data_IF_205136119562
#
_entry.id   IF_205136119562
#
_cell.length_a   1.000
_cell.length_b   1.000
_cell.length_c   1.000
_cell.angle_alpha   90.00
_cell.angle_beta   90.00
_cell.angle_gamma   90.00
#
_symmetry.space_group_name_H-M   'P 1'
#
loop_
_entity.id
_entity.type
_entity.pdbx_description
1 polymer ?
#
# COMPACT_ATOMS: atom_id res chain seq x y z
N UNK A 1 1.45 22.22 33.51
CA UNK A 1 -0.14 22.13 33.73
C UNK A 1 -0.06 21.22 32.16
N UNK A 2 -0.30 20.14 32.13
CA UNK A 2 -0.36 18.56 30.79
C UNK A 2 -2.10 18.57 31.18
N UNK A 3 -2.74 19.69 30.32
CA UNK A 3 -3.79 19.80 30.41
C UNK A 3 -4.39 17.91 29.79
N UNK A 4 -5.75 18.12 30.05
CA UNK A 4 -6.36 16.53 29.57
C UNK A 4 -6.34 16.65 28.33
N UNK A 5 -6.14 16.29 27.45
CA UNK A 5 -6.62 16.61 25.80
C UNK A 5 -7.62 15.96 25.58
N UNK A 6 -9.00 16.84 25.20
CA UNK A 6 -10.58 16.20 24.93
C UNK A 6 -9.76 15.37 23.42
N UNK A 7 -10.63 13.84 23.85
CA UNK A 7 -10.57 12.72 23.03
C UNK A 7 -11.02 13.58 21.80
N UNK A 8 -12.25 14.16 21.31
CA UNK A 8 -12.22 14.94 20.50
C UNK A 8 -11.30 15.74 19.59
N UNK A 9 -10.58 16.54 20.60
CA UNK A 9 -9.00 17.38 19.69
C UNK A 9 -8.55 16.59 19.38
N UNK A 10 -7.61 15.41 19.60
CA UNK A 10 -7.07 14.80 19.02
C UNK A 10 -7.48 14.15 17.41
N UNK A 11 -8.81 13.68 17.56
CA UNK A 11 -9.85 13.09 16.49
C UNK A 11 -9.53 14.21 15.09
N UNK A 12 -9.87 15.40 15.52
CA UNK A 12 -9.87 16.94 14.88
C UNK A 12 -8.21 16.74 14.36
N UNK A 13 -7.37 17.34 14.97
CA UNK A 13 -6.06 16.96 14.71
C UNK A 13 -6.27 16.31 13.56
N UNK A 14 -6.52 14.80 13.53
CA UNK A 14 -5.87 13.35 12.17
C UNK A 14 -6.82 14.05 11.10
N UNK A 15 -8.32 14.63 11.11
CA UNK A 15 -8.91 14.95 10.70
C UNK A 15 -8.21 16.11 9.66
N UNK A 16 -7.94 17.19 10.00
CA UNK A 16 -7.00 18.19 9.36
C UNK A 16 -5.98 17.93 8.53
N UNK A 17 -5.86 16.90 8.78
CA UNK A 17 -4.51 16.28 8.04
C UNK A 17 -4.78 16.16 7.04
N UNK A 18 -5.84 16.02 6.15
CA UNK A 18 -6.21 15.55 4.97
C UNK A 18 -7.35 16.27 4.33
N UNK A 19 -7.06 16.78 3.48
CA UNK A 19 -8.03 17.92 3.09
C UNK A 19 -9.26 17.33 2.27
N UNK A 20 -10.23 17.51 2.79
CA UNK A 20 -11.67 16.22 2.02
C UNK A 20 -11.68 16.20 0.61
N UNK A 21 -11.78 15.01 -0.41
CA UNK A 21 -11.60 15.53 -1.31
C UNK A 21 -12.96 16.17 -2.12
N UNK A 22 -12.74 16.55 -2.92
CA UNK A 22 -14.02 17.50 -3.88
C UNK A 22 -14.89 16.80 -4.54
N UNK A 23 -13.98 15.68 -5.30
CA UNK A 23 -14.42 15.17 -6.79
C UNK A 23 -13.92 13.40 -6.31
N UNK A 24 -14.63 12.94 -6.76
CA UNK A 24 -14.67 11.10 -6.86
C UNK A 24 -13.46 11.00 -8.45
N UNK A 25 -12.71 10.27 -8.34
CA UNK A 25 -11.77 9.53 -9.74
C UNK A 25 -12.51 7.87 -9.73
N UNK A 26 -12.45 7.84 -11.25
CA UNK A 26 -12.84 6.37 -11.23
C UNK A 26 -11.13 5.50 -10.93
N UNK A 27 -10.99 4.54 -10.20
CA UNK A 27 -10.27 3.69 -10.15
C UNK A 27 -9.83 2.85 -11.45
N UNK A 28 -10.96 2.00 -12.08
CA UNK A 28 -10.57 1.47 -13.27
C UNK A 28 -10.30 2.09 -14.43
N UNK A 29 -8.99 2.59 -14.35
CA UNK A 29 -8.42 3.15 -15.44
C UNK A 29 -7.18 2.32 -16.38
N UNK A 30 -7.15 2.36 -17.74
CA UNK A 30 -6.46 1.29 -18.17
C UNK A 30 -5.04 1.27 -17.21
N UNK A 31 -4.53 2.23 -17.16
CA UNK A 31 -3.22 1.85 -16.53
C UNK A 31 -3.30 0.75 -14.74
N UNK A 32 -4.60 0.74 -14.25
CA UNK A 32 -4.76 -0.42 -12.93
C UNK A 32 -5.06 -1.32 -13.85
N UNK A 33 -5.58 -1.98 -15.26
CA UNK A 33 -5.57 -2.68 -15.79
C UNK A 33 -4.18 -3.42 -16.37
N UNK A 34 -2.91 -2.68 -17.23
CA UNK A 34 -1.96 -3.03 -17.36
C UNK A 34 -1.24 -3.07 -15.87
N UNK A 35 -0.94 -2.35 -14.95
CA UNK A 35 -0.73 -2.77 -13.56
C UNK A 35 -0.89 -4.20 -13.24
N UNK A 36 -2.22 -4.59 -13.07
CA UNK A 36 -2.88 -5.87 -12.46
C UNK A 36 -2.10 -6.64 -13.55
N UNK A 37 -1.85 -6.91 -14.93
CA UNK A 37 -1.04 -7.21 -16.17
C UNK A 37 0.21 -7.99 -15.79
N UNK A 38 1.03 -6.88 -15.14
CA UNK A 38 2.24 -6.73 -14.71
C UNK A 38 2.66 -7.69 -13.50
N UNK A 39 1.60 -7.46 -12.53
CA UNK A 39 1.79 -8.17 -11.18
C UNK A 39 1.25 -9.24 -11.66
N UNK A 40 0.42 -9.83 -12.49
CA UNK A 40 0.10 -11.48 -12.53
C UNK A 40 1.12 -11.97 -13.29
N UNK A 41 1.78 -11.63 -14.11
CA UNK A 41 2.46 -12.27 -15.14
C UNK A 41 4.00 -12.10 -15.24
N UNK A 42 4.55 -11.06 -13.50
CA UNK A 42 5.99 -9.89 -13.51
C UNK A 42 6.31 -10.87 -12.84
N UNK A 43 5.21 -10.28 -11.36
CA UNK A 43 5.43 -10.23 -9.92
C UNK A 43 5.03 -11.47 -9.70
N UNK A 44 3.96 -12.37 -9.27
CA UNK A 44 3.73 -13.62 -8.75
C UNK A 44 4.51 -14.59 -9.49
N UNK A 45 5.14 -14.44 -10.38
CA UNK A 45 5.58 -16.01 -10.67
C UNK A 45 7.30 -15.71 -10.53
N UNK A 46 7.41 -14.40 -10.68
CA UNK A 46 9.14 -13.89 -10.26
C UNK A 46 9.13 -14.25 -8.55
N UNK A 47 8.14 -13.90 -7.80
CA UNK A 47 7.70 -14.73 -6.46
C UNK A 47 8.11 -16.15 -6.46
N UNK A 48 7.18 -16.52 -6.98
CA UNK A 48 7.16 -18.57 -6.54
C UNK A 48 8.82 -18.84 -7.34
N UNK A 49 9.41 -18.07 -8.31
CA UNK A 49 10.95 -18.40 -8.32
C UNK A 49 11.96 -17.93 -6.75
N UNK A 50 11.63 -16.93 -7.02
CA UNK A 50 12.79 -16.61 -5.47
C UNK A 50 12.22 -17.49 -4.26
N UNK A 51 10.96 -17.56 -3.97
CA UNK A 51 10.42 -18.42 -3.08
C UNK A 51 11.68 -20.18 -2.92
N UNK A 52 11.45 -20.37 -4.21
CA UNK A 52 12.18 -22.03 -4.24
C UNK A 52 13.43 -21.65 -4.45
N UNK A 53 13.76 -20.76 -4.82
CA UNK A 53 15.41 -20.41 -5.10
C UNK A 53 16.56 -20.30 -3.77
N UNK A 54 15.85 -19.26 -3.53
CA UNK A 54 16.26 -18.57 -1.85
C UNK A 54 15.75 -19.49 -0.99
N UNK A 55 14.86 -20.41 -0.63
CA UNK A 55 14.17 -21.01 0.31
C UNK A 55 13.28 -20.14 1.24
N UNK A 56 12.20 -20.76 1.19
CA UNK A 56 11.06 -19.74 1.97
C UNK A 56 11.20 -19.59 2.82
N UNK A 57 12.56 -18.35 3.75
CA UNK A 57 12.50 -17.85 4.94
C UNK A 57 12.68 -16.43 4.70
N UNK A 58 12.67 -15.81 3.24
CA UNK A 58 12.48 -14.50 2.83
C UNK A 58 10.85 -13.81 3.10
N UNK A 59 10.54 -13.84 4.15
CA UNK A 59 8.80 -13.96 4.21
C UNK A 59 7.86 -12.96 3.42
N UNK A 60 6.91 -12.67 3.31
CA UNK A 60 5.96 -12.61 2.25
C UNK A 60 5.88 -11.01 2.10
N UNK A 61 6.13 -10.42 2.99
CA UNK A 61 6.61 -8.77 3.21
C UNK A 61 7.82 -8.12 2.59
N UNK A 62 9.27 -9.19 2.28
CA UNK A 62 10.50 -8.85 2.32
C UNK A 62 10.19 -8.37 0.56
N UNK A 63 9.28 -9.28 -0.31
CA UNK A 63 9.27 -9.46 -1.74
C UNK A 63 8.59 -8.40 -3.07
N UNK A 64 7.66 -7.71 -1.95
CA UNK A 64 6.74 -6.41 -2.56
C UNK A 64 7.76 -5.32 -1.93
N UNK A 65 8.48 -5.08 -1.02
CA UNK A 65 9.05 -3.99 -1.17
C UNK A 65 10.39 -3.67 -1.77
N UNK A 66 10.79 -4.86 -2.12
CA UNK A 66 12.23 -4.55 -3.43
C UNK A 66 11.70 -4.32 -4.54
N UNK A 67 10.42 -4.11 -5.06
CA UNK A 67 9.99 -4.01 -6.34
C UNK A 67 9.53 -2.51 -6.55
N UNK A 68 9.13 -2.30 -5.52
CA UNK A 68 8.49 -0.73 -5.24
C UNK A 68 9.93 0.50 -4.86
N UNK A 69 10.84 0.30 -4.37
CA UNK A 69 12.06 0.95 -4.13
C UNK A 69 12.67 1.12 -5.21
#
# INVERSE_FOLDING_TARGET
MLGRKNANQEVEEYRDLLETPTEYADGFTSKAVVGVLFVAFVMIPGNMYLSLMVGGSLGAAAEWVTIIL
#
